data_IF_015072492257
#
_entry.id   IF_015072492257
#
_cell.length_a   1.000
_cell.length_b   1.000
_cell.length_c   1.000
_cell.angle_alpha   90.00
_cell.angle_beta   90.00
_cell.angle_gamma   90.00
#
_symmetry.space_group_name_H-M   'P 1'
#
loop_
_entity.id
_entity.type
_entity.pdbx_description
1 polymer ?
#
# COMPACT_ATOMS: atom_id res chain seq x y z
N UNK A 1 31.76 1.13 -36.92
CA UNK A 1 30.60 1.27 -35.84
C UNK A 1 29.15 1.15 -36.04
N UNK A 2 28.19 0.84 -35.09
CA UNK A 2 26.88 1.01 -35.06
C UNK A 2 26.15 1.13 -33.72
N UNK A 3 24.88 1.22 -33.93
CA UNK A 3 24.10 1.34 -33.46
C UNK A 3 23.07 0.72 -33.02
N UNK A 4 22.95 0.54 -31.61
CA UNK A 4 21.63 -1.39 -30.94
C UNK A 4 21.00 -0.24 -30.35
N UNK A 5 19.52 -0.71 -30.38
CA UNK A 5 19.01 -0.99 -28.87
C UNK A 5 18.78 -2.27 -28.34
N UNK A 6 19.05 -2.68 -27.31
CA UNK A 6 18.51 -3.05 -26.54
C UNK A 6 17.19 -3.38 -25.07
N UNK A 7 16.46 -4.69 -25.14
CA UNK A 7 16.09 -4.79 -24.38
C UNK A 7 15.95 -6.12 -23.39
N UNK A 8 15.79 -6.21 -22.16
CA UNK A 8 16.69 -7.23 -21.28
C UNK A 8 15.10 -7.30 -20.38
N UNK A 9 14.72 -9.03 -20.39
CA UNK A 9 13.64 -9.07 -20.02
C UNK A 9 14.25 -10.09 -18.53
N UNK A 10 13.11 -10.55 -18.09
CA UNK A 10 13.03 -10.81 -16.34
C UNK A 10 13.77 -10.35 -15.59
N UNK A 11 14.11 -10.93 -14.09
CA UNK A 11 14.33 -10.59 -12.77
C UNK A 11 15.14 -9.38 -13.26
N UNK A 12 15.36 -8.38 -14.13
CA UNK A 12 16.18 -7.15 -14.21
C UNK A 12 15.46 -5.88 -13.14
N UNK A 13 14.71 -5.44 -12.22
CA UNK A 13 14.28 -4.29 -12.08
C UNK A 13 14.22 -4.54 -10.25
N UNK A 14 14.67 -3.55 -9.59
CA UNK A 14 15.29 -3.30 -8.06
C UNK A 14 16.27 -4.29 -7.94
N UNK A 15 17.16 -4.65 -8.87
CA UNK A 15 18.09 -5.68 -8.56
C UNK A 15 19.85 -4.97 -8.98
N UNK A 16 19.48 -3.60 -9.40
CA UNK A 16 20.56 -2.98 -9.56
C UNK A 16 20.97 -3.17 -11.10
N UNK A 17 20.26 -3.59 -11.64
CA UNK A 17 20.77 -3.95 -13.33
C UNK A 17 21.25 -2.74 -14.03
N UNK A 18 20.38 -1.45 -13.84
CA UNK A 18 20.80 -0.42 -14.92
C UNK A 18 22.68 -0.02 -14.10
N UNK A 19 22.80 0.41 -12.84
CA UNK A 19 24.10 0.27 -12.82
C UNK A 19 24.75 -0.57 -13.22
N UNK A 20 24.56 -2.22 -13.73
CA UNK A 20 25.41 -3.27 -14.09
C UNK A 20 25.41 -2.92 -15.18
N UNK A 21 24.20 -2.16 -16.13
CA UNK A 21 24.41 -2.12 -17.50
C UNK A 21 25.20 -1.03 -17.82
N UNK A 22 25.52 0.23 -16.76
CA UNK A 22 26.35 1.57 -17.02
C UNK A 22 27.83 0.88 -16.96
N UNK A 23 27.90 0.32 -16.28
CA UNK A 23 29.60 0.07 -15.63
C UNK A 23 29.84 -0.93 -17.37
N UNK A 24 29.45 -2.06 -17.60
CA UNK A 24 29.58 -2.46 -18.59
C UNK A 24 29.42 -1.78 -20.03
N UNK A 25 28.82 -0.84 -20.46
CA UNK A 25 28.91 0.34 -21.41
C UNK A 25 30.11 0.50 -21.32
N UNK A 26 30.80 1.43 -19.83
CA UNK A 26 31.80 2.05 -20.01
C UNK A 26 32.97 1.27 -20.36
N UNK A 27 32.85 0.09 -19.41
CA UNK A 27 34.27 -0.58 -19.77
C UNK A 27 34.61 -1.06 -20.77
N UNK A 28 33.43 -1.02 -21.84
CA UNK A 28 33.42 -1.39 -23.94
C UNK A 28 33.65 -0.05 -23.97
N UNK A 29 33.85 0.87 -23.62
CA UNK A 29 33.79 1.85 -24.42
C UNK A 29 32.91 2.70 -25.39
N UNK A 30 31.53 2.11 -24.84
CA UNK A 30 30.55 2.31 -25.69
C UNK A 30 29.79 3.78 -25.18
N UNK A 31 28.80 4.37 -25.63
CA UNK A 31 27.98 5.85 -25.55
C UNK A 31 26.40 5.26 -25.53
N UNK A 32 25.70 5.90 -25.04
CA UNK A 32 23.88 5.51 -25.25
C UNK A 32 23.73 5.51 -23.88
N UNK A 33 22.40 4.88 -23.24
CA UNK A 33 21.77 5.28 -22.57
C UNK A 33 20.95 3.86 -21.87
N UNK A 34 20.14 3.79 -20.34
CA UNK A 34 19.93 2.92 -20.07
C UNK A 34 18.74 3.24 -19.33
N UNK A 35 17.83 2.59 -19.58
CA UNK A 35 15.89 3.15 -18.39
C UNK A 35 15.38 1.50 -18.10
N UNK A 36 14.65 1.86 -17.09
CA UNK A 36 13.29 0.96 -16.76
C UNK A 36 12.41 1.31 -17.32
N UNK A 37 11.92 0.21 -18.38
CA UNK A 37 10.51 0.99 -19.11
C UNK A 37 9.57 -0.59 -19.04
N UNK A 38 8.20 -0.07 -18.76
CA UNK A 38 6.92 -1.77 -18.39
C UNK A 38 7.28 -3.01 -18.46
N UNK A 39 8.26 -3.28 -17.18
CA UNK A 39 8.80 -4.49 -16.37
C UNK A 39 9.71 -4.65 -16.66
N UNK A 40 10.62 -4.26 -17.62
CA UNK A 40 11.83 -4.75 -18.55
C UNK A 40 12.95 -3.83 -18.20
N UNK A 41 14.11 -3.94 -19.00
CA UNK A 41 15.67 -2.92 -18.94
C UNK A 41 15.73 -2.71 -20.28
N UNK A 42 15.86 -1.14 -20.63
CA UNK A 42 15.98 -1.19 -22.25
C UNK A 42 16.73 0.05 -22.61
N UNK A 43 17.32 0.21 -23.49
CA UNK A 43 18.40 1.37 -23.92
C UNK A 43 19.06 1.21 -25.12
N UNK A 44 19.92 1.97 -25.47
CA UNK A 44 20.83 2.09 -26.72
C UNK A 44 22.36 1.67 -26.59
N UNK A 45 23.11 1.56 -27.43
CA UNK A 45 24.06 1.49 -26.98
C UNK A 45 24.94 1.44 -28.84
N UNK A 46 26.16 2.83 -28.84
CA UNK A 46 26.78 2.98 -29.95
C UNK A 46 28.25 2.33 -29.57
N UNK A 47 29.10 2.07 -30.60
CA UNK A 47 30.61 1.89 -30.82
C UNK A 47 30.80 0.82 -31.87
N UNK A 48 31.73 -0.33 -31.16
CA UNK A 48 32.36 -0.97 -32.08
C UNK A 48 31.56 -2.18 -32.12
N UNK A 49 31.27 -2.89 -33.44
CA UNK A 49 30.49 -3.95 -33.71
C UNK A 49 30.86 -5.06 -32.23
N UNK A 50 32.04 -5.84 -32.39
CA UNK A 50 32.77 -6.36 -31.56
C UNK A 50 32.42 -6.06 -29.83
N UNK A 51 32.60 -5.26 -29.54
CA UNK A 51 31.75 -4.29 -28.19
C UNK A 51 30.49 -4.05 -28.10
N UNK A 52 29.66 -4.26 -28.98
CA UNK A 52 28.42 -4.49 -28.49
C UNK A 52 27.84 -5.69 -28.34
N UNK A 53 28.81 -6.72 -29.31
CA UNK A 53 28.32 -7.74 -29.23
C UNK A 53 28.52 -8.65 -27.90
N UNK A 54 29.85 -7.95 -26.79
CA UNK A 54 30.25 -8.58 -25.99
C UNK A 54 29.48 -7.71 -24.47
N UNK A 55 28.65 -6.46 -24.67
CA UNK A 55 28.30 -6.13 -24.28
C UNK A 55 26.82 -6.95 -24.38
N UNK A 56 26.22 -7.17 -25.23
CA UNK A 56 25.04 -8.13 -24.97
C UNK A 56 25.21 -9.58 -24.45
N UNK A 57 26.24 -10.32 -24.54
CA UNK A 57 26.43 -11.26 -23.94
C UNK A 57 26.95 -11.05 -22.68
N UNK A 58 27.76 -10.17 -22.06
CA UNK A 58 27.69 -9.41 -20.06
C UNK A 58 26.02 -9.14 -19.81
N UNK A 59 25.61 -9.06 -20.41
CA UNK A 59 24.22 -8.33 -20.29
C UNK A 59 23.52 -9.82 -20.04
N UNK A 60 23.27 -10.98 -20.52
CA UNK A 60 22.55 -12.06 -20.89
C UNK A 60 23.30 -13.14 -19.58
N UNK A 61 24.72 -13.08 -18.87
CA UNK A 61 25.73 -13.74 -17.99
C UNK A 61 26.29 -13.09 -16.81
N UNK A 62 26.32 -11.83 -17.11
CA UNK A 62 26.98 -11.25 -15.63
C UNK A 62 26.18 -10.56 -15.09
N UNK A 63 24.62 -10.57 -15.05
CA UNK A 63 24.07 -9.33 -13.53
C UNK A 63 24.17 -9.72 -12.73
N UNK A 64 24.06 -8.63 -12.02
CA UNK A 64 23.84 -8.74 -10.12
C UNK A 64 23.14 -10.20 -9.70
N UNK A 65 23.52 -10.06 -8.40
CA UNK A 65 23.42 -11.54 -7.92
C UNK A 65 21.58 -11.81 -7.96
N UNK A 66 21.04 -11.24 -7.88
CA UNK A 66 19.36 -11.06 -7.56
C UNK A 66 18.84 -10.73 -8.82
N UNK A 67 19.63 -10.82 -9.91
CA UNK A 67 19.32 -10.89 -11.35
C UNK A 67 18.51 -11.74 -11.96
N UNK A 68 18.43 -12.38 -12.72
CA UNK A 68 17.87 -13.29 -13.80
C UNK A 68 16.97 -13.10 -14.87
N UNK A 69 18.33 -13.01 -16.01
CA UNK A 69 18.12 -12.60 -17.38
C UNK A 69 17.55 -13.95 -18.05
N UNK A 70 16.17 -14.19 -18.80
CA UNK A 70 15.54 -14.20 -19.23
C UNK A 70 15.81 -14.21 -20.96
N UNK A 71 16.03 -12.64 -21.22
CA UNK A 71 15.76 -12.87 -22.85
C UNK A 71 16.48 -11.56 -22.88
N UNK A 72 17.87 -11.02 -23.59
CA UNK A 72 18.01 -10.24 -24.39
C UNK A 72 17.51 -9.71 -25.78
N UNK A 73 16.92 -8.68 -26.07
CA UNK A 73 16.64 -8.53 -27.84
C UNK A 73 17.93 -7.32 -28.04
N UNK A 74 18.17 -7.46 -29.46
CA UNK A 74 19.22 -6.43 -29.81
C UNK A 74 18.33 -6.24 -31.46
N UNK A 75 17.81 -5.10 -31.39
CA UNK A 75 17.35 -4.46 -33.12
C UNK A 75 18.58 -3.18 -32.95
N UNK A 76 18.34 -2.56 -34.34
CA UNK A 76 18.41 -1.58 -34.60
C UNK A 76 18.01 -0.23 -33.97
N UNK A 77 19.24 0.81 -33.60
CA UNK A 77 19.31 1.88 -32.84
C UNK A 77 19.23 3.37 -33.62
N UNK A 78 19.18 4.51 -32.39
CA UNK A 78 19.51 5.90 -33.21
C UNK A 78 20.42 6.83 -32.82
N UNK A 79 20.84 6.23 -31.55
CA UNK A 79 21.46 6.99 -30.51
C UNK A 79 22.55 8.09 -31.40
N UNK A 80 22.96 9.12 -30.59
CA UNK A 80 24.16 9.67 -31.17
C UNK A 80 25.50 9.27 -30.51
N UNK A 81 26.37 9.21 -31.15
CA UNK A 81 27.61 9.06 -30.83
C UNK A 81 28.34 10.70 -29.87
N UNK A 82 29.43 10.30 -29.34
CA UNK A 82 30.18 11.28 -28.61
C UNK A 82 30.07 11.46 -27.42
N UNK A 83 28.70 11.39 -26.64
CA UNK A 83 28.26 11.91 -25.38
C UNK A 83 28.34 11.22 -24.52
N UNK A 84 28.58 10.14 -24.33
CA UNK A 84 28.74 8.76 -23.23
C UNK A 84 27.69 8.48 -22.98
N UNK A 85 27.96 7.41 -21.97
CA UNK A 85 26.45 6.67 -21.58
C UNK A 85 26.19 7.16 -20.10
N UNK A 86 24.90 7.24 -20.76
CA UNK A 86 24.00 7.77 -19.37
C UNK A 86 22.91 6.77 -18.95
N UNK A 87 22.46 6.86 -17.45
CA UNK A 87 21.28 6.34 -16.90
C UNK A 87 20.21 7.32 -16.96
N UNK A 88 19.21 7.20 -17.41
CA UNK A 88 17.68 7.50 -18.22
C UNK A 88 16.28 7.48 -16.65
N UNK A 89 15.68 8.29 -16.52
CA UNK A 89 14.46 8.18 -15.89
C UNK A 89 13.35 7.66 -16.50
N UNK A 90 12.55 6.49 -16.26
CA UNK A 90 11.56 5.67 -16.84
C UNK A 90 10.68 6.70 -17.25
N UNK A 91 9.46 6.49 -18.33
CA UNK A 91 8.50 7.47 -18.72
C UNK A 91 7.51 7.42 -17.57
N UNK A 92 7.09 8.36 -17.55
CA UNK A 92 5.88 9.21 -16.26
C UNK A 92 5.19 8.32 -16.35
N UNK A 93 4.33 7.55 -17.42
CA UNK A 93 3.28 7.01 -17.79
C UNK A 93 3.65 5.35 -17.86
N UNK A 94 3.60 4.14 -17.18
CA UNK A 94 3.68 3.23 -17.83
C UNK A 94 2.25 2.66 -18.44
N UNK A 95 3.15 1.95 -19.93
CA UNK A 95 1.94 1.21 -20.66
C UNK A 95 1.83 -0.42 -20.62
N UNK A 96 0.95 -0.58 -18.98
CA UNK A 96 1.32 -2.15 -18.79
C UNK A 96 0.72 -3.16 -19.66
N UNK A 97 1.75 -3.10 -20.65
CA UNK A 97 1.75 -4.40 -21.68
C UNK A 97 2.69 -5.87 -21.12
N UNK A 98 3.25 -5.64 -20.15
CA UNK A 98 4.12 -7.07 -19.42
C UNK A 98 4.49 -6.80 -18.18
N UNK A 99 3.94 -8.21 -17.65
CA UNK A 99 4.30 -8.32 -16.14
C UNK A 99 5.59 -7.70 -15.87
N UNK A 100 5.72 -7.29 -14.60
CA UNK A 100 7.14 -7.41 -13.66
C UNK A 100 7.31 -8.12 -12.89
N UNK A 101 8.34 -8.72 -13.32
CA UNK A 101 9.04 -10.15 -12.48
C UNK A 101 9.80 -9.18 -11.32
N UNK A 102 9.49 -9.84 -10.24
CA UNK A 102 9.62 -9.60 -8.94
C UNK A 102 11.07 -9.90 -8.43
N UNK A 103 11.92 -9.46 -8.12
CA UNK A 103 13.22 -10.44 -6.84
C UNK A 103 12.45 -11.30 -5.70
N UNK A 104 13.24 -12.51 -5.03
CA UNK A 104 12.94 -13.06 -3.79
C UNK A 104 13.48 -11.93 -2.79
N UNK A 105 12.99 -12.54 -1.91
CA UNK A 105 13.86 -11.34 -0.43
C UNK A 105 15.41 -12.32 -0.39
N UNK A 106 16.24 -11.41 0.20
CA UNK A 106 17.61 -11.86 0.10
C UNK A 106 18.22 -11.48 1.43
N UNK A 107 18.70 -12.57 1.94
CA UNK A 107 19.62 -11.99 3.42
C UNK A 107 20.63 -11.04 3.01
N UNK A 108 21.19 -10.54 3.71
CA UNK A 108 22.05 -9.02 4.03
C UNK A 108 23.70 -9.49 3.39
N UNK A 109 23.85 -8.88 2.43
CA UNK A 109 25.25 -9.12 1.86
C UNK A 109 27.03 -9.13 2.75
N UNK A 110 27.51 -9.68 2.35
CA UNK A 110 28.50 -9.38 3.15
C UNK A 110 29.18 -7.55 3.02
N UNK A 111 29.14 -6.96 2.26
CA UNK A 111 29.24 -5.36 2.00
C UNK A 111 28.25 -4.53 3.37
N UNK A 112 27.03 -4.82 2.94
CA UNK A 112 25.90 -4.53 4.14
C UNK A 112 26.65 -4.98 5.30
N UNK A 113 27.04 -6.01 5.19
CA UNK A 113 27.60 -6.71 6.88
C UNK A 113 28.75 -6.44 7.28
N UNK A 114 29.67 -5.85 6.39
CA UNK A 114 30.93 -4.73 6.74
C UNK A 114 30.46 -3.49 7.24
N UNK A 115 29.38 -2.86 6.55
CA UNK A 115 28.96 -1.27 6.57
C UNK A 115 28.00 -1.44 7.72
N UNK A 116 27.50 -2.41 8.04
CA UNK A 116 26.64 -2.60 9.57
C UNK A 116 27.42 -2.55 10.63
N UNK A 117 28.39 -2.58 10.66
CA UNK A 117 29.54 -3.05 12.12
C UNK A 117 30.82 -2.19 11.96
N UNK A 118 31.16 -1.39 10.84
CA UNK A 118 32.33 -0.39 10.75
C UNK A 118 31.48 1.12 11.68
N UNK A 119 32.26 0.97 12.96
CA UNK A 119 32.07 2.26 13.31
C UNK A 119 32.45 3.54 12.13
N UNK A 120 33.40 3.65 11.65
CA UNK A 120 33.65 4.56 10.46
C UNK A 120 32.25 4.82 9.43
N UNK A 121 31.85 4.26 9.24
CA UNK A 121 30.35 4.15 8.11
C UNK A 121 29.20 4.51 8.81
N UNK A 122 28.62 5.40 7.75
CA UNK A 122 27.91 6.58 8.33
C UNK A 122 26.17 5.57 8.62
N UNK A 123 26.33 4.22 8.29
CA UNK A 123 25.47 3.19 8.23
C UNK A 123 25.55 1.86 9.41
N UNK A 124 26.62 2.76 10.43
CA UNK A 124 27.12 1.53 11.19
C UNK A 124 25.84 1.63 12.38
N UNK A 125 25.79 0.17 12.55
CA UNK A 125 24.31 -0.45 13.62
C UNK A 125 22.78 0.05 12.89
N UNK A 126 22.81 0.49 11.40
CA UNK A 126 21.94 1.36 10.66
C UNK A 126 20.76 -0.47 10.76
N UNK A 127 19.55 -0.71 11.21
CA UNK A 127 19.18 -2.02 11.19
C UNK A 127 18.26 -2.36 9.96
N UNK A 128 17.85 -1.27 9.14
CA UNK A 128 17.31 -1.69 7.69
C UNK A 128 18.04 -1.41 6.85
N UNK A 129 19.48 -1.75 7.30
CA UNK A 129 21.02 -1.60 5.99
C UNK A 129 20.43 -2.87 5.21
N UNK A 130 20.41 -2.23 3.52
CA UNK A 130 20.41 -3.44 2.91
C UNK A 130 21.40 -2.34 1.40
N UNK A 131 21.37 -3.00 0.02
CA UNK A 131 21.70 -2.74 -0.84
C UNK A 131 21.07 -3.16 -2.32
N UNK A 132 21.46 -2.85 -3.47
CA UNK A 132 20.47 -3.66 -4.97
C UNK A 132 20.44 -4.95 -4.55
N UNK A 133 21.70 -5.35 -3.47
CA UNK A 133 21.87 -7.46 -4.07
C UNK A 133 21.05 -8.11 -2.44
N UNK A 134 20.81 -7.13 -1.98
CA UNK A 134 20.20 -7.87 -0.87
C UNK A 134 19.12 -6.97 -0.10
N UNK A 135 18.25 -7.67 0.83
CA UNK A 135 17.43 -7.08 1.90
C UNK A 135 16.10 -7.14 1.23
N UNK A 136 14.74 -7.30 2.06
CA UNK A 136 13.63 -7.23 1.46
C UNK A 136 13.39 -6.71 0.01
N UNK A 137 12.20 -7.79 -0.77
CA UNK A 137 12.35 -7.54 -2.01
C UNK A 137 10.43 -8.00 -2.66
N UNK A 138 10.05 -9.58 -2.23
CA UNK A 138 8.89 -9.80 -2.21
C UNK A 138 8.39 -9.54 -1.05
N UNK A 139 8.78 -9.91 -0.01
CA UNK A 139 8.57 -9.40 1.39
C UNK A 139 7.88 -7.95 1.39
N UNK A 140 8.28 -7.30 0.86
CA UNK A 140 8.09 -5.42 0.96
C UNK A 140 6.68 -5.20 -0.57
N UNK A 141 6.35 -6.15 -1.02
CA UNK A 141 5.23 -6.11 -2.08
C UNK A 141 4.22 -7.17 -1.92
N UNK A 142 2.62 -6.27 -1.00
CA UNK A 142 1.51 -6.65 -0.95
C UNK A 142 1.14 -7.11 0.87
N UNK A 143 1.55 -5.71 1.59
CA UNK A 143 0.92 -5.85 2.61
C UNK A 143 0.00 -6.29 2.95
N UNK A 144 -1.10 -6.06 2.40
CA UNK A 144 -3.15 -6.45 2.75
C UNK A 144 -3.03 -8.09 2.43
N UNK A 145 -2.29 -8.21 1.50
CA UNK A 145 -2.63 -10.04 1.31
C UNK A 145 -2.03 -10.46 2.29
N UNK A 146 -0.72 -10.59 2.78
CA UNK A 146 0.37 -11.21 3.70
C UNK A 146 -0.43 -10.84 5.36
N UNK A 147 -1.02 -9.81 5.62
CA UNK A 147 -1.81 -9.60 6.59
C UNK A 147 -3.30 -10.82 6.49
N UNK A 148 -4.12 -10.95 5.45
CA UNK A 148 -4.79 -12.13 5.92
C UNK A 148 -4.61 -13.66 5.60
N UNK A 149 -3.16 -13.66 4.59
CA UNK A 149 -2.67 -15.01 4.22
C UNK A 149 -2.19 -15.38 5.68
N UNK A 150 -1.59 -14.31 6.46
CA UNK A 150 -1.04 -14.39 8.20
C UNK A 150 -1.86 -15.82 9.12
N UNK A 151 -3.37 -14.89 8.69
CA UNK A 151 -4.40 -15.37 9.61
C UNK A 151 -5.18 -16.87 9.17
N UNK A 152 -5.08 -16.88 7.75
CA UNK A 152 -5.18 -18.00 6.78
C UNK A 152 -4.42 -19.07 7.03
N UNK A 153 -3.11 -18.66 7.34
CA UNK A 153 -2.13 -19.85 7.40
C UNK A 153 -2.03 -20.32 9.21
N UNK A 154 -2.57 -19.44 10.18
CA UNK A 154 -2.41 -19.97 11.38
C UNK A 154 -3.42 -20.75 11.83
N UNK A 155 -4.66 -20.56 10.88
CA UNK A 155 -6.22 -21.74 11.29
C UNK A 155 -6.19 -22.71 10.01
N UNK A 156 -5.25 -22.97 9.18
CA UNK A 156 -4.56 -24.23 8.89
C UNK A 156 -5.88 -24.04 7.34
N UNK A 157 -6.47 -22.59 6.81
CA UNK A 157 -7.58 -22.65 5.80
C UNK A 157 -6.79 -23.24 4.81
N UNK A 158 -7.85 -24.02 4.12
CA UNK A 158 -7.56 -24.30 2.45
C UNK A 158 -8.66 -24.14 1.65
N UNK A 159 -7.85 -23.66 0.29
CA UNK A 159 -8.95 -22.87 -0.63
C UNK A 159 -9.00 -21.45 -0.33
N UNK A 160 -9.70 -21.20 -1.10
CA UNK A 160 -10.52 -19.57 -1.19
C UNK A 160 -11.39 -19.11 0.30
N UNK A 161 -10.62 -17.63 0.88
CA UNK A 161 -11.27 -17.14 1.75
C UNK A 161 -11.83 -15.56 1.41
N UNK A 162 -12.80 -15.02 2.44
CA UNK A 162 -12.64 -13.33 1.84
C UNK A 162 -11.73 -12.89 3.70
N UNK A 163 -10.70 -12.16 2.98
CA UNK A 163 -9.84 -11.22 3.80
C UNK A 163 -10.57 -10.27 4.34
N UNK A 164 -10.43 -9.45 5.24
CA UNK A 164 -10.86 -8.10 5.68
C UNK A 164 -9.36 -7.17 5.94
N UNK A 165 -8.92 -6.78 5.29
CA UNK A 165 -7.51 -6.49 5.89
C UNK A 165 -7.66 -4.63 5.85
N UNK A 166 -7.46 -4.44 7.40
CA UNK A 166 -7.77 -3.16 7.72
C UNK A 166 -6.45 -2.48 8.77
N UNK A 167 -5.81 -1.62 7.58
CA UNK A 167 -4.69 -1.06 8.44
C UNK A 167 -4.35 0.84 8.21
N UNK A 168 -3.16 1.02 8.27
CA UNK A 168 -2.52 1.88 8.31
C UNK A 168 -2.40 2.58 7.11
N UNK A 169 -1.44 2.08 6.33
CA UNK A 169 -1.16 2.74 4.57
C UNK A 169 -0.46 1.08 4.37
N UNK A 170 -0.87 0.42 3.40
CA UNK A 170 0.10 -0.41 2.57
C UNK A 170 0.32 -0.16 1.09
N UNK A 171 0.80 -0.04 0.26
CA UNK A 171 0.85 -0.10 -1.10
C UNK A 171 -0.14 -0.88 -2.09
N UNK A 172 -1.02 -0.66 -2.41
CA UNK A 172 -1.71 -1.19 -3.75
C UNK A 172 -1.43 -1.29 -5.16
N UNK A 173 -1.66 -2.48 -5.55
CA UNK A 173 -1.39 -2.70 -7.33
C UNK A 173 -1.74 -1.83 -8.29
N UNK A 174 -3.24 -1.37 -8.09
CA UNK A 174 -3.33 -0.09 -8.72
C UNK A 174 -2.86 1.79 -8.58
N UNK A 175 -1.37 1.59 -7.24
CA UNK A 175 -1.13 2.77 -7.50
C UNK A 175 -1.41 3.86 -6.09
N UNK A 176 -2.51 3.18 -5.76
CA UNK A 176 -3.11 3.84 -4.39
C UNK A 176 -2.51 3.09 -3.07
N UNK A 177 -3.10 4.27 -2.40
CA UNK A 177 -2.87 3.46 -0.86
C UNK A 177 -3.96 2.74 -0.21
N UNK A 178 -3.47 1.55 -0.08
CA UNK A 178 -4.38 1.05 0.62
C UNK A 178 -4.41 0.63 2.06
N UNK A 179 -5.58 0.30 3.00
CA UNK A 179 -5.82 0.30 4.60
C UNK A 179 -7.53 0.10 4.76
N UNK A 180 -8.21 -0.40 3.82
CA UNK A 180 -9.86 -0.58 4.00
C UNK A 180 -10.22 -1.76 3.48
N UNK A 181 -9.19 -2.71 2.87
CA UNK A 181 -9.89 -3.64 2.21
C UNK A 181 -10.71 -4.93 2.21
N UNK A 182 -11.50 -5.54 1.35
CA UNK A 182 -12.25 -6.84 1.24
C UNK A 182 -11.53 -7.65 -0.02
N UNK A 183 -11.04 -8.59 0.18
CA UNK A 183 -10.16 -9.62 -0.93
C UNK A 183 -10.73 -11.02 -0.88
N UNK A 184 -11.36 -11.62 -1.85
CA UNK A 184 -10.91 -12.89 -1.86
C UNK A 184 -10.10 -13.36 -2.43
N UNK A 185 -9.24 -14.17 -1.99
CA UNK A 185 -7.95 -14.82 -1.21
C UNK A 185 -7.84 -15.82 -1.17
N UNK A 186 -6.67 -16.52 -1.44
CA UNK A 186 -5.66 -17.61 -1.34
C UNK A 186 -4.57 -17.82 -0.49
N UNK A 187 -3.70 -18.81 -0.38
CA UNK A 187 -2.42 -18.38 0.09
C UNK A 187 -1.25 -18.05 -1.28
N UNK A 188 -1.66 -18.26 -2.70
CA UNK A 188 -1.29 -18.20 -4.15
C UNK A 188 -1.55 -16.67 -4.63
N UNK A 189 -2.62 -15.97 -4.25
CA UNK A 189 -3.04 -14.67 -4.69
C UNK A 189 -4.35 -13.90 -4.10
N UNK A 190 -5.00 -12.76 -4.77
CA UNK A 190 -5.85 -12.21 -4.29
C UNK A 190 -6.52 -11.70 -5.58
N UNK A 191 -7.73 -11.39 -5.33
CA UNK A 191 -8.38 -10.34 -6.26
C UNK A 191 -9.68 -9.55 -5.21
N UNK A 192 -9.27 -8.11 -5.46
CA UNK A 192 -10.29 -7.24 -4.80
C UNK A 192 -11.36 -7.17 -4.87
N UNK A 193 -12.04 -6.97 -4.31
CA UNK A 193 -13.79 -7.37 -4.32
C UNK A 193 -14.54 -6.20 -3.30
N UNK A 194 -13.91 -5.46 -2.65
CA UNK A 194 -14.73 -4.19 -1.74
C UNK A 194 -13.14 -3.37 -1.30
N UNK A 195 -13.81 -1.99 -1.27
CA UNK A 195 -12.77 -1.33 -0.70
C UNK A 195 -13.82 0.03 0.43
N UNK A 196 -12.61 1.14 0.91
CA UNK A 196 -13.28 2.23 0.94
C UNK A 196 -13.11 2.99 0.41
N UNK A 197 -13.66 3.99 0.23
CA UNK A 197 -13.95 5.23 -0.42
C UNK A 197 -12.29 6.25 -0.23
N UNK A 198 -11.69 6.39 -1.41
CA UNK A 198 -10.44 6.81 -1.52
C UNK A 198 -10.59 8.49 -1.05
N UNK A 199 -9.32 8.56 -0.35
CA UNK A 199 -9.41 9.91 0.11
C UNK A 199 -8.03 10.47 -0.11
N UNK A 200 -8.16 12.12 -0.28
CA UNK A 200 -6.70 12.37 -0.75
C UNK A 200 -5.83 12.35 0.69
N UNK A 201 -4.30 12.62 0.99
CA UNK A 201 -3.61 12.42 1.79
C UNK A 201 -3.13 13.68 2.03
N UNK A 202 -3.54 15.08 2.17
CA UNK A 202 -2.33 16.07 1.93
C UNK A 202 -1.09 15.71 2.53
N UNK A 203 0.28 16.01 2.02
CA UNK A 203 1.43 16.02 2.56
C UNK A 203 1.74 14.42 2.14
N UNK A 204 1.56 13.67 1.98
CA UNK A 204 1.73 12.16 1.80
C UNK A 204 2.04 11.30 3.49
N UNK A 205 3.22 11.24 3.54
CA UNK A 205 3.79 10.20 5.00
C UNK A 205 3.49 11.44 5.72
N UNK A 206 3.96 12.93 5.15
CA UNK A 206 3.35 13.97 6.79
C UNK A 206 1.87 13.47 7.25
N UNK A 207 0.94 13.72 6.66
CA UNK A 207 -0.17 13.44 6.89
C UNK A 207 -0.17 13.03 7.96
N UNK A 208 0.69 11.74 7.99
CA UNK A 208 0.63 10.42 9.20
C UNK A 208 0.15 10.91 10.80
N UNK A 209 1.50 11.79 10.63
CA UNK A 209 1.74 12.56 11.79
C UNK A 209 0.75 13.83 12.11
N UNK A 210 0.12 13.88 10.76
CA UNK A 210 -1.53 15.50 11.28
C UNK A 210 -2.79 14.70 10.78
N UNK A 211 -3.70 13.95 11.85
CA UNK A 211 -4.60 13.69 11.46
C UNK A 211 -5.93 14.54 11.08
N UNK A 212 -5.18 16.22 11.58
CA UNK A 212 -5.83 17.16 10.60
C UNK A 212 -5.49 17.56 9.37
N UNK A 213 -4.80 17.23 9.05
CA UNK A 213 -4.64 17.19 7.37
C UNK A 213 -5.39 16.14 6.80
N UNK A 214 -5.79 14.48 6.81
CA UNK A 214 -6.09 13.68 7.08
C UNK A 214 -7.40 13.85 6.54
N UNK A 215 -8.24 14.64 7.67
CA UNK A 215 -9.68 15.17 8.21
C UNK A 215 -9.86 16.50 7.03
N UNK A 216 -8.93 17.29 6.78
CA UNK A 216 -9.00 17.93 5.66
C UNK A 216 -9.00 17.54 4.21
N UNK A 217 -8.69 16.84 4.01
CA UNK A 217 -8.20 15.62 2.96
C UNK A 217 -9.52 15.18 3.26
N UNK A 218 -10.51 14.38 3.76
CA UNK A 218 -11.69 13.84 3.73
C UNK A 218 -13.24 14.52 3.37
N UNK A 219 -12.76 15.71 4.28
CA UNK A 219 -13.93 16.44 3.78
C UNK A 219 -13.94 17.70 2.89
N UNK A 220 -12.80 17.82 1.76
CA UNK A 220 -12.59 18.77 0.46
C UNK A 220 -12.44 17.84 -0.48
N UNK A 221 -12.02 16.46 -0.31
CA UNK A 221 -12.18 15.72 -2.03
C UNK A 221 -12.12 14.04 -1.76
N UNK A 222 -12.88 13.42 -1.09
CA UNK A 222 -13.59 12.42 -1.05
C UNK A 222 -13.78 12.06 -2.29
N UNK A 223 -13.72 10.69 -3.02
CA UNK A 223 -14.43 10.29 -4.24
C UNK A 223 -15.71 10.22 -3.90
N UNK A 224 -15.79 10.73 -5.24
CA UNK A 224 -17.24 11.35 -5.36
C UNK A 224 -18.25 9.93 -5.48
N UNK A 225 -19.02 9.48 -4.73
CA UNK A 225 -19.89 8.49 -4.67
C UNK A 225 -21.38 8.39 -4.38
N UNK A 226 -21.57 9.83 -5.20
CA UNK A 226 -23.03 10.32 -4.97
C UNK A 226 -23.77 10.90 -3.52
N UNK A 227 -22.98 10.86 -2.78
CA UNK A 227 -23.38 11.29 -1.33
C UNK A 227 -22.89 12.83 -1.34
N UNK A 228 -24.08 13.99 -1.42
CA UNK A 228 -23.23 15.15 -1.18
C UNK A 228 -22.14 15.11 0.33
N UNK A 229 -20.95 16.38 -0.16
CA UNK A 229 -20.13 16.50 0.32
C UNK A 229 -20.94 17.41 1.91
N UNK A 230 -20.25 17.18 3.51
CA UNK A 230 -19.93 17.58 4.65
C UNK A 230 -20.42 19.30 4.01
N UNK A 231 -21.36 20.33 4.64
CA UNK A 231 -21.31 21.59 4.13
C UNK A 231 -20.29 22.24 5.58
N UNK A 232 -19.74 23.76 4.90
CA UNK A 232 -18.75 24.00 5.57
C UNK A 232 -18.79 23.82 7.04
N UNK A 233 -19.94 24.84 7.44
CA UNK A 233 -20.17 25.06 8.52
C UNK A 233 -20.02 24.00 9.74
N UNK A 234 -20.17 22.86 9.15
CA UNK A 234 -20.50 21.75 10.27
C UNK A 234 -19.01 21.26 11.03
N UNK A 235 -17.62 21.79 10.22
CA UNK A 235 -16.53 21.55 10.30
C UNK A 235 -16.00 22.79 10.65
N UNK A 236 -16.63 23.73 10.57
CA UNK A 236 -16.44 25.00 11.18
C UNK A 236 -15.16 24.94 12.39
N UNK A 237 -15.70 24.61 13.78
CA UNK A 237 -14.78 23.86 14.73
C UNK A 237 -13.57 23.32 14.93
N UNK A 238 -13.23 22.85 13.76
CA UNK A 238 -11.77 22.21 12.84
C UNK A 238 -10.87 23.33 12.26
N UNK A 239 -11.83 23.88 11.66
CA UNK A 239 -10.85 24.85 10.69
C UNK A 239 -10.71 26.09 11.86
N UNK A 240 -11.46 26.13 12.70
CA UNK A 240 -11.22 27.32 13.40
C UNK A 240 -9.81 27.48 14.68
N UNK A 241 -9.57 25.85 15.30
CA UNK A 241 -8.43 25.42 16.01
C UNK A 241 -7.30 25.56 15.12
N UNK A 242 -7.45 25.06 13.71
CA UNK A 242 -6.13 25.07 13.08
C UNK A 242 -5.60 25.98 12.83
N UNK A 243 -4.05 26.63 11.93
CA UNK A 243 -3.09 27.71 12.30
C UNK A 243 -3.87 27.59 10.61
N UNK A 244 -4.70 29.03 10.04
CA UNK A 244 -5.25 29.34 8.79
C UNK A 244 -4.72 29.34 7.71
N UNK A 245 -2.99 29.66 7.66
CA UNK A 245 -2.06 29.34 6.49
C UNK A 245 -1.84 27.77 6.42
N UNK A 246 -1.61 26.78 7.51
CA UNK A 246 -1.63 25.54 7.37
C UNK A 246 -2.81 25.16 6.51
N UNK A 247 -4.24 25.41 6.79
CA UNK A 247 -5.37 24.86 6.31
C UNK A 247 -5.66 25.77 4.56
N UNK A 248 -4.82 27.17 4.80
CA UNK A 248 -5.14 27.48 2.91
C UNK A 248 -3.82 26.09 3.09
N UNK A 249 -2.86 25.91 2.92
CA UNK A 249 -1.83 24.95 2.53
C UNK A 249 -2.31 23.86 1.66
N UNK A 250 -3.13 23.33 2.86
CA UNK A 250 -3.79 21.97 2.40
C UNK A 250 -5.00 22.44 1.73
N UNK A 251 -5.80 22.97 1.64
CA UNK A 251 -7.13 23.47 0.15
C UNK A 251 -5.72 23.62 -1.00
N UNK A 252 -4.81 24.00 -1.28
CA UNK A 252 -4.21 24.23 -2.64
C UNK A 252 -3.39 22.89 -2.72
N UNK A 253 -3.25 22.32 -2.13
CA UNK A 253 -2.14 20.78 -2.11
C UNK A 253 -3.55 19.80 -2.62
N UNK A 254 -4.81 20.14 -1.87
CA UNK A 254 -5.82 18.97 -2.42
C UNK A 254 -6.21 19.33 -3.95
N UNK A 255 -6.62 20.83 -4.33
CA UNK A 255 -7.38 21.38 -5.47
C UNK A 255 -6.06 21.28 -6.54
N UNK A 256 -5.18 21.18 -6.05
CA UNK A 256 -3.68 20.75 -7.68
C UNK A 256 -3.35 19.77 -7.11
N UNK A 257 -3.55 18.39 -6.61
CA UNK A 257 -2.88 17.22 -6.72
C UNK A 257 -1.29 16.88 -6.24
N UNK A 258 -1.00 18.41 -5.34
CA UNK A 258 0.95 18.22 -5.32
C UNK A 258 0.79 17.46 -4.08
N UNK A 259 1.53 16.59 -3.84
CA UNK A 259 2.00 15.65 -2.42
C UNK A 259 0.49 15.25 -2.12
N UNK A 260 -0.33 14.32 -2.63
CA UNK A 260 -1.83 14.34 -2.12
C UNK A 260 -2.20 12.67 -2.49
N UNK A 261 -1.55 11.48 -2.53
CA UNK A 261 -2.03 10.66 -3.04
C UNK A 261 -3.17 10.13 -2.13
N UNK A 262 -3.95 9.41 -3.25
CA UNK A 262 -5.29 8.82 -2.60
C UNK A 262 -5.13 7.46 -1.75
N UNK A 263 -6.05 7.46 -1.00
CA UNK A 263 -5.67 6.24 0.04
C UNK A 263 -7.65 5.73 0.65
N UNK A 264 -7.49 4.42 0.37
CA UNK A 264 -8.43 4.01 1.25
C UNK A 264 -8.25 2.88 2.14
N UNK A 265 -7.68 4.05 3.27
CA UNK A 265 -7.27 3.32 4.34
C UNK A 265 -8.06 3.54 5.69
N UNK A 266 -8.26 2.60 6.36
CA UNK A 266 -9.25 2.59 7.69
C UNK A 266 -8.82 3.28 8.78
N UNK A 267 -7.59 3.48 8.76
CA UNK A 267 -6.58 3.95 9.59
C UNK A 267 -6.11 5.16 9.73
N UNK A 268 -6.61 5.59 8.15
CA UNK A 268 -6.44 7.26 7.94
C UNK A 268 -8.32 7.75 8.34
N UNK A 269 -9.10 6.88 8.17
CA UNK A 269 -10.52 7.32 8.75
C UNK A 269 -10.59 7.61 9.71
N UNK A 270 -10.30 6.22 11.01
CA UNK A 270 -9.40 6.64 12.40
C UNK A 270 -8.83 8.28 12.84
N UNK A 271 -8.01 8.69 12.40
CA UNK A 271 -6.84 9.49 12.39
C UNK A 271 -8.18 11.23 12.19
N UNK A 272 -8.99 10.58 10.62
CA UNK A 272 -10.03 11.45 10.52
C UNK A 272 -10.82 12.01 11.38
N UNK A 273 -11.89 11.05 12.09
CA UNK A 273 -12.38 11.32 13.36
C UNK A 273 -11.89 11.64 14.75
N UNK A 274 -11.07 11.33 14.78
CA UNK A 274 -10.53 11.26 15.86
C UNK A 274 -9.98 12.84 15.72
N UNK A 275 -9.28 13.63 14.92
CA UNK A 275 -9.09 14.63 14.78
C UNK A 275 -10.41 15.09 14.93
N UNK A 276 -11.89 15.17 13.75
CA UNK A 276 -13.04 15.90 13.49
C UNK A 276 -13.52 15.78 15.48
N UNK A 277 -13.82 15.05 16.58
CA UNK A 277 -14.18 15.00 17.70
C UNK A 277 -13.02 16.28 18.70
N UNK A 278 -11.77 16.29 17.93
CA UNK A 278 -11.05 16.99 18.75
C UNK A 278 -10.09 16.35 19.69
N UNK A 279 -9.82 14.81 19.12
CA UNK A 279 -9.13 14.62 20.13
C UNK A 279 -7.76 14.51 19.63
N UNK A 280 -7.17 14.58 18.66
CA UNK A 280 -5.60 14.65 18.13
C UNK A 280 -5.88 15.46 16.65
N UNK A 281 -5.35 16.41 16.42
CA UNK A 281 -5.09 17.21 15.57
C UNK A 281 -3.65 16.56 14.65
N UNK A 282 -2.51 16.29 15.62
CA UNK A 282 -1.49 15.90 15.67
C UNK A 282 -0.88 14.55 16.43
N UNK A 283 0.04 13.87 16.08
CA UNK A 283 0.30 13.15 16.92
C UNK A 283 1.86 11.98 16.81
N UNK A 284 2.18 12.11 17.84
CA UNK A 284 3.79 11.63 18.36
C UNK A 284 4.28 10.14 17.54
N UNK A 285 3.30 9.24 17.45
CA UNK A 285 3.26 8.05 17.30
C UNK A 285 2.60 7.42 15.94
N UNK A 286 2.36 6.39 15.56
CA UNK A 286 1.27 5.77 14.41
C UNK A 286 0.16 5.16 15.30
N UNK A 287 -0.38 5.11 15.14
CA UNK A 287 -2.18 4.48 15.53
C UNK A 287 -2.36 5.51 16.62
N UNK A 288 -1.72 6.82 17.38
CA UNK A 288 -2.30 6.86 18.27
C UNK A 288 -3.70 8.12 18.55
N UNK A 289 -3.73 8.31 17.49
CA UNK A 289 -5.40 8.99 17.18
C UNK A 289 -6.59 8.06 17.00
N UNK A 290 -5.96 6.61 16.67
CA UNK A 290 -7.29 5.73 16.70
C UNK A 290 -7.34 4.94 18.16
N UNK A 291 -6.14 4.83 18.85
CA UNK A 291 -6.25 4.63 19.96
C UNK A 291 -6.94 5.50 21.26
N UNK A 292 -6.34 7.12 21.02
CA UNK A 292 -7.13 7.80 21.64
C UNK A 292 -8.88 7.56 21.21
N UNK A 293 -9.27 7.79 20.01
CA UNK A 293 -10.31 7.66 19.61
C UNK A 293 -11.57 6.23 20.13
N UNK A 294 -10.56 5.31 20.59
CA UNK A 294 -11.25 3.86 21.36
C UNK A 294 -11.22 4.04 22.68
N UNK A 295 -9.78 4.73 23.50
CA UNK A 295 -10.26 5.03 25.04
C UNK A 295 -11.41 5.96 25.10
N UNK A 296 -11.87 7.06 23.78
CA UNK A 296 -12.94 8.01 24.18
C UNK A 296 -14.03 7.17 24.14
N UNK A 297 -14.46 6.21 23.41
CA UNK A 297 -15.58 5.15 23.21
C UNK A 297 -15.92 4.64 24.24
N UNK A 298 -14.74 3.86 25.08
CA UNK A 298 -15.18 3.22 25.85
C UNK A 298 -15.57 2.04 26.01
N UNK A 299 -16.77 2.09 26.61
CA UNK A 299 -17.88 1.00 26.80
C UNK A 299 -19.28 1.93 26.82
N UNK A 300 -19.39 2.82 26.15
CA UNK A 300 -20.47 3.40 26.38
C UNK A 300 -20.96 2.72 24.80
N UNK A 301 -22.64 2.50 24.81
CA UNK A 301 -23.59 2.11 23.76
C UNK A 301 -24.02 3.22 23.12
N UNK A 302 -24.18 3.01 21.77
CA UNK A 302 -24.42 4.30 20.96
C UNK A 302 -25.35 3.27 19.61
N UNK A 303 -26.00 4.32 19.49
CA UNK A 303 -27.03 4.42 17.94
C UNK A 303 -25.57 4.61 16.52
N UNK A 304 -25.74 3.58 15.47
CA UNK A 304 -24.31 3.53 14.39
C UNK A 304 -24.42 5.39 13.95
N UNK A 305 -23.27 5.88 13.88
CA UNK A 305 -23.60 6.88 12.46
C UNK A 305 -24.39 5.90 11.32
N UNK A 306 -25.06 6.95 10.38
CA UNK A 306 -25.43 6.30 8.88
C UNK A 306 -23.40 6.18 8.49
N UNK A 307 -24.15 5.19 7.20
CA UNK A 307 -23.49 4.33 6.46
C UNK A 307 -24.15 4.26 5.17
N UNK A 308 -22.88 4.09 4.30
CA UNK A 308 -23.80 3.74 2.73
C UNK A 308 -22.47 2.78 2.20
N UNK A 309 -22.55 1.53 1.47
CA UNK A 309 -22.86 1.01 0.49
C UNK A 309 -22.90 1.06 -1.34
N UNK A 310 -22.09 1.36 -1.78
CA UNK A 310 -22.25 1.37 -3.06
C UNK A 310 -21.37 0.83 -4.18
N UNK A 311 -21.79 0.50 -5.70
CA UNK A 311 -21.11 -0.37 -6.34
C UNK A 311 -20.49 0.66 -7.38
N UNK A 312 -18.98 0.38 -7.22
CA UNK A 312 -18.06 1.27 -8.47
C UNK A 312 -16.98 0.23 -9.36
N UNK A 313 -16.44 0.41 -10.19
CA UNK A 313 -15.72 0.03 -11.07
C UNK A 313 -15.83 -1.41 -10.85
N UNK A 314 -16.75 -2.30 -10.72
CA UNK A 314 -16.71 -3.67 -10.38
C UNK A 314 -16.88 -3.99 -8.44
N UNK A 315 -15.96 -3.03 -8.05
CA UNK A 315 -16.03 -3.20 -6.41
C UNK A 315 -16.99 -2.65 -5.55
N UNK A 316 -17.19 -3.58 -4.56
CA UNK A 316 -18.26 -2.61 -3.57
C UNK A 316 -17.33 -1.45 -2.84
N UNK A 317 -17.72 -0.50 -2.42
CA UNK A 317 -17.48 0.90 -1.93
C UNK A 317 -18.06 1.54 -0.85
N UNK A 318 -17.69 1.02 0.58
CA UNK A 318 -18.35 1.95 1.70
C UNK A 318 -17.52 3.33 1.42
N UNK A 319 -18.61 4.27 1.25
CA UNK A 319 -18.61 6.21 1.15
C UNK A 319 -19.25 6.26 2.60
N UNK A 320 -17.79 6.75 2.85
CA UNK A 320 -17.44 7.00 4.32
C UNK A 320 -18.37 8.51 4.71
N UNK A 321 -18.51 9.27 3.22
CA UNK A 321 -19.07 10.64 3.40
C UNK A 321 -20.34 10.88 4.24
N UNK A 322 -21.96 9.91 4.26
CA UNK A 322 -22.35 9.97 5.04
C UNK A 322 -21.82 9.82 6.32
N UNK A 323 -21.13 9.12 7.02
CA UNK A 323 -20.83 8.50 7.83
C UNK A 323 -19.98 9.83 8.92
N UNK A 324 -19.29 10.55 7.89
CA UNK A 324 -18.85 11.95 8.80
C UNK A 324 -19.68 12.95 8.46
N UNK A 325 -20.47 12.86 7.71
CA UNK A 325 -21.46 14.20 7.72
C UNK A 325 -22.39 13.97 9.17
N UNK A 326 -23.29 12.30 9.22
CA UNK A 326 -23.86 12.50 10.30
C UNK A 326 -22.65 12.80 12.10
N UNK A 327 -22.10 12.29 11.66
CA UNK A 327 -20.98 12.61 12.78
C UNK A 327 -20.95 14.02 13.01
N UNK A 328 -20.86 15.25 12.27
CA UNK A 328 -20.42 16.46 12.49
C UNK A 328 -21.97 16.70 12.93
N UNK A 329 -23.19 16.60 12.31
CA UNK A 329 -24.55 17.24 12.46
C UNK A 329 -24.77 16.82 14.24
N UNK A 330 -24.66 15.49 14.50
CA UNK A 330 -24.35 14.96 15.65
C UNK A 330 -23.99 15.67 16.85
N UNK A 331 -22.47 15.97 16.48
CA UNK A 331 -21.68 16.61 17.52
C UNK A 331 -22.49 18.07 17.00
N UNK A 332 -22.79 18.95 16.31
CA UNK A 332 -23.03 19.84 16.32
C UNK A 332 -24.64 20.29 17.41
N UNK A 333 -24.88 19.34 17.45
CA UNK A 333 -26.37 19.32 17.88
C UNK A 333 -26.33 18.53 19.82
N UNK A 334 -25.06 18.72 20.16
CA UNK A 334 -24.65 19.01 21.29
C UNK A 334 -24.11 17.24 22.03
N UNK A 335 -23.83 16.23 20.89
CA UNK A 335 -24.08 14.96 21.17
C UNK A 335 -21.86 14.72 22.09
N UNK A 336 -22.00 14.09 23.13
CA UNK A 336 -20.78 13.94 23.69
C UNK A 336 -19.86 13.09 22.61
N UNK A 337 -18.60 13.48 22.95
CA UNK A 337 -17.34 12.68 21.79
C UNK A 337 -17.26 11.42 22.39
N UNK A 338 -17.75 10.47 23.39
CA UNK A 338 -17.72 9.56 23.93
C UNK A 338 -18.87 8.80 23.06
N UNK A 339 -20.05 9.37 22.59
CA UNK A 339 -21.45 8.74 22.52
C UNK A 339 -20.71 9.03 20.85
N UNK A 340 -20.33 9.81 20.24
CA UNK A 340 -19.91 10.13 18.75
C UNK A 340 -18.49 8.64 18.05
N UNK A 341 -17.59 8.42 19.19
CA UNK A 341 -16.75 7.39 18.98
C UNK A 341 -17.25 6.25 18.96
N UNK A 342 -18.17 5.72 19.99
CA UNK A 342 -19.03 4.59 20.08
C UNK A 342 -19.84 4.48 18.74
N UNK A 343 -20.39 5.20 18.57
CA UNK A 343 -20.93 5.03 16.84
C UNK A 343 -20.44 4.85 15.70
N UNK A 344 -19.26 5.59 15.77
CA UNK A 344 -18.30 5.51 14.83
C UNK A 344 -17.80 3.87 14.76
N UNK A 345 -17.07 3.52 15.75
CA UNK A 345 -16.99 1.98 15.81
C UNK A 345 -17.88 1.23 15.23
N UNK A 346 -19.41 1.78 15.66
CA UNK A 346 -20.77 0.55 15.52
C UNK A 346 -20.79 0.62 14.04
N UNK A 347 -20.87 2.35 13.36
CA UNK A 347 -21.49 2.12 12.04
C UNK A 347 -19.92 1.77 11.16
N UNK A 348 -18.52 1.64 11.41
CA UNK A 348 -17.54 0.83 11.17
C UNK A 348 -17.74 -0.93 10.81
N UNK A 349 -18.24 -1.01 11.96
CA UNK A 349 -18.83 -2.62 12.12
C UNK A 349 -19.68 -3.00 11.33
N UNK A 350 -21.06 -1.77 10.95
CA UNK A 350 -21.70 -2.59 10.20
C UNK A 350 -21.32 -2.20 8.79
N UNK A 351 -20.90 -1.34 8.38
CA UNK A 351 -20.04 -1.03 7.02
C UNK A 351 -19.42 -1.89 6.45
N UNK A 352 -18.48 -2.80 7.42
CA UNK A 352 -17.74 -4.08 6.93
C UNK A 352 -18.75 -5.62 6.89
N UNK A 353 -19.59 -5.48 7.79
CA UNK A 353 -20.99 -6.41 7.55
C UNK A 353 -21.41 -6.61 6.52
N UNK A 354 -21.73 -5.30 5.88
CA UNK A 354 -22.62 -4.76 4.72
C UNK A 354 -21.60 -5.12 3.65
N UNK A 355 -20.36 -5.00 3.64
CA UNK A 355 -19.18 -5.29 2.94
C UNK A 355 -19.33 -6.75 2.25
N UNK A 356 -18.76 -7.62 2.83
CA UNK A 356 -18.90 -8.87 3.15
C UNK A 356 -19.91 -9.46 3.06
N UNK A 357 -21.50 -9.34 3.79
CA UNK A 357 -22.46 -9.44 2.91
C UNK A 357 -22.81 -9.76 1.50
N UNK A 358 -22.47 -8.06 0.79
CA UNK A 358 -22.20 -7.85 -0.83
C UNK A 358 -21.27 -9.07 -1.05
N UNK A 359 -19.98 -8.92 -0.84
CA UNK A 359 -18.96 -10.03 -1.11
C UNK A 359 -19.42 -11.21 -1.55
N UNK A 360 -20.14 -11.96 -0.56
CA UNK A 360 -21.18 -13.50 -0.55
C UNK A 360 -22.41 -13.29 -0.83
N UNK A 361 -23.21 -12.16 -1.38
CA UNK A 361 -24.47 -12.52 -2.45
C UNK A 361 -23.47 -12.69 -3.48
N UNK A 362 -22.04 -11.74 -3.99
CA UNK A 362 -21.72 -12.00 -5.36
C UNK A 362 -20.90 -13.58 -5.57
N UNK A 363 -20.69 -14.34 -4.46
CA UNK A 363 -20.07 -15.61 -4.70
C UNK A 363 -19.15 -16.06 -4.30
N UNK A 364 -18.77 -14.52 -2.89
CA UNK A 364 -17.60 -15.01 -2.12
C UNK A 364 -17.47 -15.93 -1.33
N UNK A 365 -16.36 -16.50 -0.73
CA UNK A 365 -16.33 -17.26 0.68
C UNK A 365 -17.12 -17.04 1.88
N UNK A 366 -17.37 -17.81 2.41
CA UNK A 366 -18.10 -17.64 4.03
C UNK A 366 -16.94 -17.83 4.85
N UNK A 367 -15.93 -18.67 4.13
CA UNK A 367 -14.35 -18.06 5.86
C UNK A 367 -14.41 -16.96 5.31
N UNK A 368 -14.35 -15.40 6.59
CA UNK A 368 -13.65 -14.78 6.53
C UNK A 368 -12.66 -14.56 7.54
N UNK A 369 -11.44 -13.83 7.07
CA UNK A 369 -10.01 -13.78 8.09
C UNK A 369 -9.73 -12.34 8.33
N UNK A 370 -9.56 -11.55 9.25
CA UNK A 370 -9.82 -10.47 9.98
C UNK A 370 -8.08 -10.30 10.16
N UNK A 371 -7.45 -9.43 9.42
CA UNK A 371 -6.11 -8.72 9.71
C UNK A 371 -6.25 -7.53 9.00
N UNK A 372 -4.87 -6.87 9.56
CA UNK A 372 -4.72 -5.64 9.56
C UNK A 372 -4.45 -4.63 10.69
N UNK A 373 -3.62 -4.27 11.01
CA UNK A 373 -3.44 -2.94 12.44
C UNK A 373 -4.89 -2.73 13.02
N UNK A 374 -5.86 -1.95 12.35
CA UNK A 374 -6.66 -1.96 13.17
C UNK A 374 -7.99 -2.69 13.24
N UNK A 375 -7.28 -3.92 13.65
CA UNK A 375 -7.96 -5.14 14.35
C UNK A 375 -7.30 -5.58 15.82
N UNK A 376 -6.39 -4.57 16.02
CA UNK A 376 -5.94 -4.59 17.41
C UNK A 376 -7.25 -3.77 18.33
N UNK A 377 -7.50 -2.84 17.64
CA UNK A 377 -9.39 -2.30 18.65
C UNK A 377 -9.99 -3.40 18.98
N UNK A 378 -10.26 -3.36 20.11
CA UNK A 378 -10.61 -4.32 20.63
C UNK A 378 -12.30 -4.18 20.56
N UNK A 379 -12.85 -3.02 20.36
CA UNK A 379 -14.04 -2.53 20.17
C UNK A 379 -14.77 -2.91 18.88
N UNK A 380 -13.62 -2.67 18.17
CA UNK A 380 -13.96 -2.83 16.41
C UNK A 380 -14.10 -4.17 16.04
N UNK A 381 -13.17 -5.12 16.54
CA UNK A 381 -12.91 -6.13 16.56
C UNK A 381 -14.21 -7.40 16.97
N UNK A 382 -14.50 -7.01 18.17
CA UNK A 382 -15.83 -7.27 18.94
C UNK A 382 -17.04 -7.16 18.09
N UNK A 383 -17.41 -5.80 17.69
CA UNK A 383 -18.34 -5.76 16.99
C UNK A 383 -18.68 -6.32 15.54
N UNK A 384 -17.25 -6.01 14.32
CA UNK A 384 -17.10 -6.99 13.46
C UNK A 384 -17.49 -8.36 13.55
N UNK A 385 -16.35 -9.19 14.41
CA UNK A 385 -16.58 -10.79 14.86
C UNK A 385 -18.56 -10.83 14.78
N UNK A 386 -18.77 -9.72 16.24
CA UNK A 386 -20.33 -10.25 16.43
C UNK A 386 -21.35 -10.28 15.21
N UNK A 387 -21.02 -9.00 14.22
CA UNK A 387 -22.12 -9.18 13.25
C UNK A 387 -21.91 -10.02 12.22
N UNK A 388 -20.46 -10.61 11.75
CA UNK A 388 -20.49 -11.65 11.02
C UNK A 388 -20.62 -12.98 10.98
N UNK A 389 -21.01 -13.34 12.23
CA UNK A 389 -20.87 -14.68 12.81
C UNK A 389 -22.49 -14.26 13.09
N UNK A 390 -23.37 -13.42 13.13
CA UNK A 390 -24.44 -13.26 13.01
C UNK A 390 -25.22 -13.79 11.78
N UNK A 391 -24.25 -13.44 10.68
CA UNK A 391 -24.89 -13.85 9.38
C UNK A 391 -24.13 -15.31 8.56
N UNK A 392 -24.42 -15.65 10.34
CA UNK A 392 -23.75 -17.82 9.90
C UNK A 392 -22.50 -17.58 9.02
N UNK A 393 -21.09 -16.51 8.85
CA UNK A 393 -19.90 -16.61 8.25
C UNK A 393 -19.11 -17.28 9.67
N UNK A 394 -18.47 -18.05 8.81
CA UNK A 394 -16.82 -18.77 9.92
C UNK A 394 -16.18 -17.30 9.83
N UNK A 395 -15.74 -16.71 11.18
CA UNK A 395 -14.71 -15.75 11.01
C UNK A 395 -13.61 -16.24 12.13
N UNK A 396 -12.27 -16.01 11.66
CA UNK A 396 -11.34 -16.23 12.02
C UNK A 396 -10.82 -14.94 12.09
N UNK A 397 -9.40 -14.73 13.28
CA UNK A 397 -8.58 -13.72 13.90
C UNK A 397 -7.47 -14.18 14.02
N UNK A 398 -6.38 -13.31 13.58
CA UNK A 398 -4.56 -14.13 13.96
C UNK A 398 -4.78 -14.21 15.68
N UNK A 399 -4.19 -15.08 16.48
CA UNK A 399 -3.97 -15.23 17.83
C UNK A 399 -3.03 -15.59 18.29
N UNK A 400 -1.81 -16.35 17.43
CA UNK A 400 -0.61 -16.91 17.55
C UNK A 400 0.34 -15.25 17.00
N UNK A 401 0.21 -15.42 15.60
CA UNK A 401 0.83 -14.29 14.85
C UNK A 401 0.09 -12.75 15.02
N UNK A 402 0.96 -12.01 15.43
CA UNK A 402 0.32 -10.80 15.35
C UNK A 402 -0.81 -9.95 14.47
N UNK A 403 -1.56 -9.96 15.07
CA UNK A 403 -2.49 -9.15 13.74
C UNK A 403 -2.15 -7.92 12.66
N UNK A 404 -1.56 -7.43 13.64
CA UNK A 404 -0.61 -5.64 12.42
C UNK A 404 0.54 -5.80 11.45
N UNK A 405 1.29 -5.55 11.67
CA UNK A 405 2.28 -5.57 10.90
C UNK A 405 3.84 -6.57 11.60
N UNK A 406 3.54 -6.66 12.48
CA UNK A 406 4.19 -7.83 13.51
C UNK A 406 4.20 -9.37 12.52
N UNK A 407 2.61 -9.56 12.14
CA UNK A 407 2.45 -10.82 11.61
C UNK A 407 2.59 -10.22 10.20
N UNK A 408 2.90 -9.97 8.96
CA UNK A 408 3.21 -10.00 7.81
C UNK A 408 4.33 -10.80 7.19
N UNK A 409 5.00 -10.84 8.15
CA UNK A 409 6.49 -11.51 7.88
C UNK A 409 5.74 -13.81 7.60
N UNK A 410 5.11 -13.61 8.64
CA UNK A 410 4.49 -14.93 9.09
C UNK A 410 3.43 -15.19 7.72
N UNK A 411 2.94 -14.57 7.29
CA UNK A 411 1.68 -14.38 5.72
C UNK A 411 2.91 -14.35 4.59
N UNK A 412 3.57 -13.45 4.11
CA UNK A 412 4.38 -13.61 3.31
C UNK A 412 5.13 -14.92 3.66
N UNK A 413 5.61 -15.50 4.41
CA UNK A 413 6.45 -17.00 4.28
C UNK A 413 5.38 -17.89 3.72
N UNK A 414 4.25 -17.88 4.55
CA UNK A 414 3.00 -18.68 3.86
C UNK A 414 2.98 -18.71 2.25
N UNK A 415 2.34 -17.48 1.92
CA UNK A 415 2.57 -17.11 0.32
C UNK A 415 3.74 -18.02 -0.29
N UNK A 416 4.79 -17.47 -0.10
CA UNK A 416 6.00 -17.98 -0.43
C UNK A 416 5.89 -19.69 -0.59
N UNK A 417 5.75 -20.14 0.52
CA UNK A 417 5.78 -21.28 0.66
C UNK A 417 4.46 -22.56 -0.64
N UNK A 418 3.23 -21.72 -0.47
CA UNK A 418 2.62 -21.90 -1.25
C UNK A 418 2.85 -22.15 -2.56
N UNK A 419 3.15 -20.98 -3.36
CA UNK A 419 3.37 -20.58 -4.73
C UNK A 419 4.52 -21.34 -4.96
N UNK A 420 5.78 -21.73 -4.17
CA UNK A 420 6.43 -23.19 -4.88
C UNK A 420 5.94 -24.42 -5.06
N UNK A 421 5.21 -24.86 -3.25
CA UNK A 421 4.15 -25.91 -3.68
C UNK A 421 3.32 -26.14 -5.11
N UNK A 422 3.28 -24.95 -5.81
CA UNK A 422 2.07 -24.92 -6.64
C UNK A 422 3.31 -25.30 -8.46
N UNK A 423 4.48 -24.57 -7.98
CA UNK A 423 5.48 -24.86 -9.11
C UNK A 423 5.77 -26.05 -9.54
N UNK A 424 5.89 -27.10 -8.28
CA UNK A 424 6.56 -28.61 -8.23
C UNK A 424 5.58 -29.24 -8.49
N UNK A 425 4.08 -29.08 -8.76
CA UNK A 425 3.16 -29.79 -9.35
C UNK A 425 2.92 -29.77 -10.95
#
# INVERSE_FOLDING_TARGET
MSVRRFQVYGTVQGVGFRPFVYRTAKALGLDGWVANVDGHVEGEVAGDPDAIDEFAARLATGGPVLARVRRVRLTEGHSPMGQGFCVRAGPARLTRTTPREIPPDAAICATCLRELYDPADRRHRYPFINCTDCGPRATIIEDHHAHVAAVAAEHAVRGPFLGVAYDGLGLGDDGTLWGGEILVADLCGYRRVGRFATSPLPGGDAAVRHPSRTALGHLLDSEPLGAPRPRPRLYQGLTNRLDPAGVRAVRAMVARGINCPRASSAGRLFDTVASLLGLADTVCYEGEAAVLLEAAAGTVSAVPLAHRIVRTDGLWVYDSTPTVTDLLDRRTSGESVAQLAAAFHLALARATADLVARAVEDGAPRTVCLGGGCFVNARLLTEVRRLLRAQGLRVLVGGEAPVGDGGISYGQAAVAAARLAEEER
#
